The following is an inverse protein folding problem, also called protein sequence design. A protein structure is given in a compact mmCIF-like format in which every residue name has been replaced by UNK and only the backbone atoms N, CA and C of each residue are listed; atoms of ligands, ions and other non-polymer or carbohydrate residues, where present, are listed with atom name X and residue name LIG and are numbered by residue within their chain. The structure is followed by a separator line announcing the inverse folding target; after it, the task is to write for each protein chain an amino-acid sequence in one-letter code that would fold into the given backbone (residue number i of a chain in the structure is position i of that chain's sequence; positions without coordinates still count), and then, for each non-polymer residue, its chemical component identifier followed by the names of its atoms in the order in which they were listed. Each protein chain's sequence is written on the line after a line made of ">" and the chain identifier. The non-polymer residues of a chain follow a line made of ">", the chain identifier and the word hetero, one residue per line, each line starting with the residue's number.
data_IF_458319726384
#
_entry.id   IF_458319726384
#
_cell.length_a   1.000
_cell.length_b   1.000
_cell.length_c   1.000
_cell.angle_alpha   90.00
_cell.angle_beta   90.00
_cell.angle_gamma   90.00
#
_symmetry.space_group_name_H-M   'P 1'
#
loop_
_entity.id
_entity.type
_entity.pdbx_description
1 polymer ?
#
# COMPACT_ATOMS: atom_id res chain seq x y z
N UNK A 1 -32.48 15.68 13.61
CA UNK A 1 -31.00 16.56 13.57
C UNK A 1 -30.73 16.01 12.02
N UNK A 2 -30.15 17.07 11.32
CA UNK A 2 -29.75 16.73 9.85
C UNK A 2 -28.32 16.70 9.91
N UNK A 3 -28.22 15.34 9.69
CA UNK A 3 -26.57 14.72 9.40
C UNK A 3 -25.75 15.45 8.46
N UNK A 4 -25.39 16.47 8.75
CA UNK A 4 -24.34 16.91 7.56
C UNK A 4 -23.09 16.24 7.09
N UNK A 5 -23.97 15.75 5.86
CA UNK A 5 -22.59 14.78 5.23
C UNK A 5 -21.80 15.65 4.91
N UNK A 6 -20.59 15.54 5.72
CA UNK A 6 -18.97 16.35 5.09
C UNK A 6 -18.62 15.51 4.39
N UNK A 7 -18.39 16.35 3.13
CA UNK A 7 -17.32 15.32 2.11
C UNK A 7 -16.18 14.94 2.67
N UNK A 8 -15.88 13.73 2.54
CA UNK A 8 -14.21 13.34 3.38
C UNK A 8 -13.20 14.28 2.58
N UNK A 9 -12.63 14.84 2.89
CA UNK A 9 -11.54 15.97 2.70
C UNK A 9 -10.79 14.91 1.52
N UNK A 10 -10.33 15.54 0.35
CA UNK A 10 -9.49 15.11 -0.57
C UNK A 10 -8.40 14.75 -0.35
N UNK A 11 -7.67 13.43 0.35
CA UNK A 11 -6.58 12.96 0.64
C UNK A 11 -5.32 14.00 -0.10
N UNK A 12 -4.88 14.56 0.57
CA UNK A 12 -3.68 15.21 -0.23
C UNK A 12 -2.50 14.51 -0.55
N UNK A 13 -1.82 14.51 -1.70
CA UNK A 13 -0.71 13.65 -2.25
C UNK A 13 0.38 12.97 -1.15
N UNK A 14 0.77 13.89 -0.64
CA UNK A 14 1.03 13.06 0.50
C UNK A 14 0.64 12.64 1.67
N UNK A 15 -0.41 12.86 1.76
CA UNK A 15 -1.31 11.61 2.66
C UNK A 15 -1.14 10.29 2.23
N UNK A 16 -1.40 10.57 0.94
CA UNK A 16 -2.05 8.91 0.11
C UNK A 16 -0.03 8.63 0.27
N UNK A 17 1.08 8.77 -0.08
CA UNK A 17 2.40 8.34 -0.37
C UNK A 17 2.27 8.31 1.21
N UNK A 18 2.10 8.83 2.19
CA UNK A 18 2.51 8.29 3.62
C UNK A 18 1.89 6.66 3.94
N UNK A 19 0.51 6.74 3.84
CA UNK A 19 -0.33 5.45 4.17
C UNK A 19 0.09 4.92 2.94
N UNK A 20 0.88 4.71 1.51
CA UNK A 20 1.01 3.87 1.21
C UNK A 20 2.35 3.05 1.65
N UNK A 21 3.09 4.18 2.37
CA UNK A 21 4.56 3.72 2.44
C UNK A 21 4.06 2.51 3.83
N UNK A 22 3.30 2.88 4.88
CA UNK A 22 2.76 2.51 5.85
C UNK A 22 2.15 1.06 5.42
N UNK A 23 1.27 1.35 4.59
CA UNK A 23 1.06 -0.19 4.13
C UNK A 23 2.36 -1.29 3.98
N UNK A 24 3.07 -0.72 2.90
CA UNK A 24 4.15 -1.31 3.14
C UNK A 24 5.09 -1.94 4.04
N UNK A 25 4.78 -1.11 4.60
CA UNK A 25 6.18 -1.52 6.06
C UNK A 25 5.08 -2.28 6.56
N UNK A 26 4.12 -2.83 7.18
CA UNK A 26 3.35 -2.97 7.76
C UNK A 26 3.18 -4.83 7.43
N UNK A 27 3.24 -4.80 6.02
CA UNK A 27 3.04 -5.80 4.96
C UNK A 27 4.80 -6.75 5.17
N UNK A 28 5.97 -5.66 5.36
CA UNK A 28 6.84 -6.03 5.39
C UNK A 28 7.47 -6.57 6.81
N UNK A 29 6.82 -5.72 7.74
CA UNK A 29 6.49 -6.83 8.86
C UNK A 29 5.80 -8.10 9.58
N UNK A 30 4.69 -8.15 8.97
CA UNK A 30 4.20 -9.76 8.95
C UNK A 30 4.61 -10.40 7.45
N UNK A 31 5.56 -10.16 7.28
CA UNK A 31 6.28 -11.06 6.09
C UNK A 31 7.64 -11.53 6.91
N UNK A 32 8.28 -10.66 7.79
CA UNK A 32 9.18 -11.14 8.33
C UNK A 32 8.83 -11.70 9.76
N UNK A 33 7.95 -11.38 9.92
CA UNK A 33 7.24 -12.22 11.47
C UNK A 33 7.50 -14.09 11.10
N UNK A 34 7.97 -14.83 11.97
CA UNK A 34 8.15 -16.51 11.56
C UNK A 34 6.68 -16.97 11.12
N UNK A 35 6.94 -17.78 9.42
CA UNK A 35 5.72 -18.28 8.99
C UNK A 35 4.13 -18.80 10.02
N UNK A 36 5.25 -19.66 11.27
CA UNK A 36 4.52 -20.28 12.48
C UNK A 36 3.58 -19.65 13.27
N UNK A 37 2.23 -19.33 13.61
CA UNK A 37 2.20 -18.87 15.01
C UNK A 37 2.20 -20.31 16.14
N UNK A 38 2.68 -19.61 17.27
CA UNK A 38 2.81 -20.29 18.23
C UNK A 38 1.77 -21.91 18.30
N UNK A 39 2.61 -23.15 18.60
CA UNK A 39 1.54 -24.15 18.31
C UNK A 39 0.54 -23.62 19.32
N UNK A 40 -0.69 -23.86 18.98
CA UNK A 40 -2.14 -23.48 19.41
C UNK A 40 -2.49 -25.26 18.81
N UNK A 41 -3.00 -26.14 20.61
CA UNK A 41 -3.63 -27.24 21.04
C UNK A 41 -4.32 -27.62 19.80
N UNK A 42 -5.08 -26.98 18.70
CA UNK A 42 -5.58 -27.34 17.89
C UNK A 42 -4.91 -28.09 16.55
N UNK A 43 -5.59 -28.61 16.40
CA UNK A 43 -5.08 -30.03 15.24
C UNK A 43 -5.27 -29.45 13.71
N UNK A 44 -3.27 -28.76 13.06
CA UNK A 44 -3.36 -27.93 12.43
C UNK A 44 -3.78 -29.31 11.37
N UNK A 45 -4.46 -29.12 10.70
CA UNK A 45 -4.60 -29.77 8.81
C UNK A 45 -4.38 -28.97 8.00
N UNK A 46 -3.51 -29.95 6.98
CA UNK A 46 -3.31 -29.67 5.72
C UNK A 46 -3.73 -28.46 5.00
N UNK A 47 -4.92 -28.19 5.11
CA UNK A 47 -5.48 -26.86 4.29
C UNK A 47 -5.35 -25.68 5.12
N UNK A 48 -4.79 -25.20 6.34
CA UNK A 48 -4.72 -24.23 7.12
C UNK A 48 -3.31 -23.54 6.80
N UNK A 49 -1.87 -24.86 6.39
CA UNK A 49 -0.82 -24.45 6.05
C UNK A 49 -0.77 -24.28 4.63
N UNK A 50 -2.05 -24.75 3.75
CA UNK A 50 -2.04 -24.27 2.38
C UNK A 50 -2.42 -22.63 2.30
N UNK A 51 -3.14 -22.34 3.25
CA UNK A 51 -3.82 -21.16 3.41
C UNK A 51 -2.70 -20.06 3.62
N UNK A 52 -2.15 -20.27 4.91
CA UNK A 52 -1.07 -19.81 5.06
C UNK A 52 0.03 -18.96 4.13
N UNK A 53 0.81 -20.06 3.31
CA UNK A 53 1.22 -19.99 2.20
C UNK A 53 0.86 -18.98 1.28
N UNK A 54 -0.54 -19.36 1.25
CA UNK A 54 -1.40 -18.28 -0.38
C UNK A 54 -1.48 -17.07 0.23
N UNK A 55 -1.92 -17.07 1.31
CA UNK A 55 -2.15 -15.41 1.71
C UNK A 55 -0.77 -14.53 1.86
N UNK A 56 0.90 -15.47 2.18
CA UNK A 56 2.08 -14.60 2.68
C UNK A 56 2.32 -14.44 0.57
N UNK A 57 1.97 -15.12 0.04
CA UNK A 57 1.82 -14.84 -1.69
C UNK A 57 1.28 -13.56 -2.24
N UNK A 58 0.08 -13.85 -1.41
CA UNK A 58 -0.69 -12.26 -2.16
C UNK A 58 -0.32 -10.64 -1.43
N UNK A 59 0.55 -11.26 0.01
CA UNK A 59 0.84 -10.13 0.62
C UNK A 59 2.28 -9.36 0.07
N UNK A 60 3.16 -10.56 -0.92
CA UNK A 60 4.14 -10.56 -1.27
C UNK A 60 3.62 -9.32 -3.06
N UNK A 61 2.69 -10.18 -3.28
CA UNK A 61 2.37 -9.31 -4.78
C UNK A 61 1.72 -8.18 -4.44
N UNK A 62 1.23 -7.61 -3.08
CA UNK A 62 0.84 -5.95 -2.55
C UNK A 62 1.98 -5.46 -2.31
N UNK A 63 2.84 -5.56 -2.11
CA UNK A 63 3.77 -4.98 -1.79
C UNK A 63 4.66 -4.59 -3.06
N UNK A 64 4.67 -5.41 -4.30
CA UNK A 64 5.27 -5.34 -4.86
C UNK A 64 4.13 -4.12 -6.19
N UNK A 65 2.86 -4.12 -5.71
CA UNK A 65 2.17 -3.65 -6.22
C UNK A 65 1.76 -2.09 -5.74
N UNK A 66 2.09 -1.80 -4.51
CA UNK A 66 2.55 -0.77 -3.77
C UNK A 66 3.75 0.04 -4.19
N UNK A 67 4.95 -0.58 -4.49
CA UNK A 67 5.81 -0.02 -4.82
C UNK A 67 6.03 0.49 -6.06
N UNK A 68 4.84 -0.08 -7.02
CA UNK A 68 4.21 0.21 -8.76
C UNK A 68 3.34 1.85 -8.43
N UNK A 69 2.89 1.27 -7.32
CA UNK A 69 1.83 2.57 -7.54
C UNK A 69 2.86 3.87 -6.99
N UNK A 70 3.63 3.74 -5.83
CA UNK A 70 4.76 4.91 -5.57
C UNK A 70 5.54 5.55 -6.43
N UNK A 71 6.21 4.40 -7.54
CA UNK A 71 6.99 4.93 -8.87
C UNK A 71 5.95 5.65 -10.06
N UNK A 72 4.47 5.30 -9.93
CA UNK A 72 3.49 6.21 -10.71
C UNK A 72 3.50 6.90 -10.29
N UNK A 73 2.97 7.73 -9.19
CA UNK A 73 2.90 8.91 -8.06
C UNK A 73 3.86 9.43 -8.71
N UNK A 74 5.57 9.02 -8.15
CA UNK A 74 6.57 9.71 -8.77
C UNK A 74 6.62 10.50 -10.29
N UNK A 75 6.43 9.41 -10.83
CA UNK A 75 6.39 9.75 -12.60
C UNK A 75 5.30 11.49 -12.84
N UNK A 76 4.11 10.89 -12.34
CA UNK A 76 3.06 12.15 -12.37
C UNK A 76 3.45 13.33 -11.90
N UNK A 77 4.56 13.39 -10.54
CA UNK A 77 4.79 14.62 -10.14
C UNK A 77 5.87 15.31 -10.90
N UNK A 78 6.78 14.46 -11.32
CA UNK A 78 7.98 14.63 -12.30
C UNK A 78 7.72 14.73 -13.63
N UNK A 79 6.54 14.58 -14.16
CA UNK A 79 5.47 15.56 -15.39
C UNK A 79 5.22 16.30 -15.33
N UNK A 80 4.16 16.81 -14.08
CA UNK A 80 3.51 18.05 -13.46
C UNK A 80 4.34 19.05 -13.61
N UNK A 81 6.26 18.82 -12.78
CA UNK A 81 6.68 19.88 -12.93
C UNK A 81 7.55 19.83 -14.17
N UNK A 82 7.92 19.11 -15.15
CA UNK A 82 8.52 19.57 -16.16
C UNK A 82 7.11 20.23 -17.25
N UNK A 83 5.82 20.42 -16.88
CA UNK A 83 4.64 20.71 -17.64
C UNK A 83 4.49 22.22 -17.22
N UNK A 84 4.74 22.01 -15.57
CA UNK A 84 4.98 23.68 -15.29
C UNK A 84 6.29 24.58 -15.79
N UNK A 85 7.23 23.95 -15.91
CA UNK A 85 8.83 24.64 -16.39
C UNK A 85 8.71 25.01 -18.14
N UNK A 86 7.83 24.05 -19.05
CA UNK A 86 7.67 24.11 -20.29
C UNK A 86 6.61 25.41 -20.48
N UNK A 87 5.62 25.46 -19.40
CA UNK A 87 4.69 27.10 -19.83
C UNK A 87 5.32 28.29 -19.69
N UNK A 88 6.24 28.17 -18.50
CA UNK A 88 7.34 29.17 -18.09
C UNK A 88 7.94 29.91 -18.96
N UNK A 89 8.93 29.04 -20.18
CA UNK A 89 9.90 29.40 -21.07
C UNK A 89 9.20 29.70 -22.21
N UNK A 90 8.11 29.97 -22.59
CA UNK A 90 7.37 30.45 -23.69
C UNK A 90 6.93 32.43 -23.86
N UNK A 91 7.98 33.12 -22.66
CA UNK A 91 7.80 34.49 -22.73
C UNK A 91 9.48 35.02 -23.62
#
# INVERSE_FOLDING_TARGET
>A
MKQVFTPKAKETYASQQKALREKAEAIEKRLNMPSNPAPTLRPKGIVQSKSHEKVRNNLRQQRVDIFKELDVMRKEKQQRINASISKGKTI
#
